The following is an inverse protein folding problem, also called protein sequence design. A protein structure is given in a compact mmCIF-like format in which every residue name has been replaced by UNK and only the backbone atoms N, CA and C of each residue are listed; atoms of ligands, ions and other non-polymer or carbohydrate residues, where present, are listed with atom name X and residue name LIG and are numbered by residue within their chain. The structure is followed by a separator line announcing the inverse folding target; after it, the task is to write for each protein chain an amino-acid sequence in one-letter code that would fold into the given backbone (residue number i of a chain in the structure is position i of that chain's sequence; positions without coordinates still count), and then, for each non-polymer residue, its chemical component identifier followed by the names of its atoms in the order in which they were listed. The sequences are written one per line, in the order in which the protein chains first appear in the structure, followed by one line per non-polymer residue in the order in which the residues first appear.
data_IF_370526788431
#
_entry.id   IF_370526788431
#
_cell.length_a   1.000
_cell.length_b   1.000
_cell.length_c   1.000
_cell.angle_alpha   90.00
_cell.angle_beta   90.00
_cell.angle_gamma   90.00
#
_symmetry.space_group_name_H-M   'P 1'
#
loop_
_entity.id
_entity.type
_entity.pdbx_description
1 polymer ?
#
# COMPACT_ATOMS: atom_id res chain seq x y z
N UNK A 1 -4.48 -22.01 -12.66
CA UNK A 1 -4.26 -20.61 -13.63
C UNK A 1 -5.65 -20.05 -13.32
N UNK A 2 -5.96 -18.94 -13.87
CA UNK A 2 -7.45 -18.33 -13.63
C UNK A 2 -7.30 -17.06 -12.21
N UNK A 3 -8.75 -16.94 -11.82
CA UNK A 3 -8.52 -15.41 -10.53
C UNK A 3 -8.33 -16.46 -9.32
N UNK A 4 -7.94 -15.63 -8.49
CA UNK A 4 -7.25 -15.75 -6.67
C UNK A 4 -8.64 -16.66 -6.14
N UNK A 5 -8.44 -18.06 -5.44
CA UNK A 5 -9.28 -18.50 -4.86
C UNK A 5 -10.26 -17.70 -3.70
N UNK A 6 -9.38 -17.11 -3.45
CA UNK A 6 -9.31 -16.50 -1.66
C UNK A 6 -8.66 -15.93 -1.12
N UNK A 7 -9.20 -14.85 -0.56
CA UNK A 7 -7.99 -14.49 0.18
C UNK A 7 -8.55 -13.84 1.92
N UNK A 8 -7.13 -14.18 2.43
CA UNK A 8 -7.59 -14.09 3.81
C UNK A 8 -6.25 -12.78 4.56
N UNK A 9 -7.07 -11.40 5.40
CA UNK A 9 -6.38 -11.52 5.89
C UNK A 9 -5.76 -11.74 7.25
N UNK A 10 -4.12 -11.81 7.66
CA UNK A 10 -3.56 -12.49 8.35
C UNK A 10 -3.31 -11.09 9.25
N UNK A 11 -3.64 -11.53 11.03
CA UNK A 11 -3.40 -11.04 11.92
C UNK A 11 -2.44 -11.68 12.97
N UNK A 12 -1.37 -11.23 13.23
CA UNK A 12 -0.55 -11.83 14.69
C UNK A 12 -0.41 -10.92 15.89
N UNK A 13 -0.30 -11.61 16.93
CA UNK A 13 -0.40 -10.13 17.95
C UNK A 13 -1.06 -9.06 18.03
N UNK A 14 -2.29 -8.73 17.11
CA UNK A 14 -3.23 -7.67 16.95
C UNK A 14 -2.51 -6.55 16.34
N UNK A 15 -1.42 -6.97 15.07
CA UNK A 15 -0.30 -6.64 13.78
C UNK A 15 -0.91 -6.98 12.35
N UNK A 16 -1.66 -6.29 11.48
CA UNK A 16 -1.50 -7.01 10.26
C UNK A 16 -0.11 -7.36 9.98
N UNK A 17 -0.77 -8.79 9.32
CA UNK A 17 1.06 -9.51 8.89
C UNK A 17 0.93 -9.49 7.17
N UNK A 18 -0.62 -8.61 6.84
CA UNK A 18 -0.08 -8.95 5.00
C UNK A 18 -1.79 -9.90 4.46
N UNK A 19 -1.86 -10.29 3.47
CA UNK A 19 -2.71 -11.07 3.00
C UNK A 19 -2.20 -12.18 2.66
N UNK A 20 -3.41 -13.15 2.96
CA UNK A 20 -2.81 -15.00 2.40
C UNK A 20 -3.85 -15.30 1.06
N UNK A 21 -3.22 -15.63 0.13
CA UNK A 21 -3.91 -15.22 -1.43
C UNK A 21 -3.51 -16.43 -1.71
N UNK A 22 -4.80 -17.51 -2.04
CA UNK A 22 -4.84 -18.68 -2.13
C UNK A 22 -4.89 -19.05 -3.69
N UNK A 23 -4.68 -19.47 -4.84
CA UNK A 23 -4.15 -19.90 -5.85
C UNK A 23 -4.26 -21.21 -6.52
N UNK A 24 -4.27 -21.24 -8.14
CA UNK A 24 -3.77 -22.25 -8.95
C UNK A 24 -2.47 -22.05 -9.69
N UNK A 25 -1.36 -22.95 -9.63
CA UNK A 25 -0.47 -22.82 -10.76
C UNK A 25 -0.27 -23.98 -11.04
N UNK A 26 0.65 -24.08 -12.54
CA UNK A 26 1.00 -25.28 -13.34
C UNK A 26 2.36 -25.85 -13.05
N UNK A 27 2.33 -26.60 -12.03
CA UNK A 27 4.02 -27.04 -11.81
C UNK A 27 4.79 -27.18 -13.32
N UNK A 28 5.85 -26.29 -13.61
CA UNK A 28 5.98 -27.05 -14.97
C UNK A 28 6.75 -28.25 -15.61
N UNK A 29 6.97 -28.59 -14.56
CA UNK A 29 8.48 -29.73 -14.32
C UNK A 29 7.11 -31.19 -14.65
N UNK A 30 6.02 -30.95 -14.20
CA UNK A 30 5.36 -32.39 -13.89
C UNK A 30 4.28 -31.92 -14.32
N UNK A 31 3.56 -30.71 -15.29
CA UNK A 31 2.64 -30.35 -15.83
C UNK A 31 1.31 -30.98 -14.99
N UNK A 32 1.32 -31.06 -13.61
CA UNK A 32 0.16 -30.68 -12.97
C UNK A 32 -0.18 -29.88 -12.35
N UNK A 33 -1.55 -29.80 -11.88
CA UNK A 33 -2.28 -28.36 -11.46
C UNK A 33 -1.72 -28.62 -9.77
N UNK A 34 -1.23 -27.61 -9.51
CA UNK A 34 -1.53 -27.38 -7.58
C UNK A 34 -2.21 -26.31 -7.22
N UNK A 35 -2.33 -26.52 -6.03
CA UNK A 35 -3.07 -25.19 -5.21
C UNK A 35 -2.28 -24.67 -4.05
N UNK A 36 -1.97 -23.53 -4.06
CA UNK A 36 -0.80 -23.16 -3.66
C UNK A 36 -1.75 -21.89 -2.43
N UNK A 37 -0.97 -21.62 -1.35
CA UNK A 37 -1.20 -20.06 -0.91
C UNK A 37 0.21 -19.60 -0.26
N UNK A 38 -0.55 -18.33 -0.90
CA UNK A 38 0.88 -17.20 -0.60
C UNK A 38 1.05 -16.14 0.29
N UNK A 39 1.73 -16.29 1.36
CA UNK A 39 1.62 -14.63 2.19
C UNK A 39 2.47 -13.72 1.69
N UNK A 40 1.51 -12.80 1.71
CA UNK A 40 2.34 -10.97 0.78
C UNK A 40 1.81 -10.71 2.01
N UNK A 41 3.45 -9.78 2.46
CA UNK A 41 3.64 -8.90 3.55
C UNK A 41 3.79 -7.41 3.02
N UNK A 42 3.51 -6.21 3.38
CA UNK A 42 3.84 -5.37 3.11
C UNK A 42 5.17 -4.82 3.73
N UNK A 43 6.50 -4.50 3.07
CA UNK A 43 7.32 -3.89 3.28
C UNK A 43 7.59 -2.55 4.33
N UNK A 44 8.00 -2.51 5.22
CA UNK A 44 7.97 -0.72 5.99
C UNK A 44 8.46 0.07 4.87
N UNK A 45 7.18 1.32 5.12
CA UNK A 45 7.14 2.09 3.72
C UNK A 45 7.58 3.62 4.85
N UNK A 46 7.30 3.59 5.81
CA UNK A 46 7.00 4.61 7.02
C UNK A 46 8.60 4.69 7.71
N UNK A 47 9.54 5.91 7.22
CA UNK A 47 10.64 6.50 7.65
C UNK A 47 10.88 7.40 8.38
N UNK A 48 11.57 7.73 9.57
CA UNK A 48 11.64 9.07 10.39
C UNK A 48 13.17 9.37 9.60
N UNK A 49 12.98 10.60 9.19
CA UNK A 49 14.22 11.38 9.05
C UNK A 49 15.14 12.17 9.61
N UNK A 50 14.40 12.34 11.06
CA UNK A 50 14.75 13.79 11.78
C UNK A 50 15.31 13.01 12.69
N UNK A 51 17.20 13.50 12.87
CA UNK A 51 18.00 13.23 13.59
C UNK A 51 18.08 12.65 14.94
N UNK A 52 18.68 11.67 15.77
CA UNK A 52 18.76 11.34 16.94
C UNK A 52 19.17 13.04 18.01
N UNK A 53 18.43 13.26 18.90
CA UNK A 53 18.88 14.58 19.27
C UNK A 53 18.08 15.58 19.03
N UNK A 54 17.22 15.52 17.21
CA UNK A 54 16.20 16.39 17.00
C UNK A 54 15.20 17.08 18.01
N UNK A 55 15.32 18.13 17.88
CA UNK A 55 13.62 18.66 19.00
C UNK A 55 12.43 18.86 18.38
N UNK A 56 12.00 18.37 17.11
CA UNK A 56 10.43 17.67 17.15
C UNK A 56 10.74 15.68 17.20
N UNK A 57 10.15 15.03 18.15
CA UNK A 57 9.56 14.24 18.91
C UNK A 57 8.38 13.22 18.80
N UNK A 58 7.31 14.32 18.74
CA UNK A 58 5.84 14.43 18.93
C UNK A 58 5.53 12.95 17.33
N UNK A 59 6.16 13.29 16.50
CA UNK A 59 5.17 12.09 15.39
C UNK A 59 6.04 11.01 15.81
N UNK A 60 5.16 9.80 15.88
CA UNK A 60 5.30 8.59 16.45
C UNK A 60 5.24 7.52 14.62
N UNK A 61 3.87 7.95 14.34
CA UNK A 61 3.81 7.35 13.05
C UNK A 61 2.78 7.91 12.23
N UNK A 62 2.99 7.73 10.46
CA UNK A 62 1.92 8.23 9.73
C UNK A 62 1.61 7.01 8.67
N UNK A 63 0.51 7.31 7.81
CA UNK A 63 -0.24 6.33 6.94
C UNK A 63 -0.70 6.80 6.00
N UNK A 64 -1.05 6.44 4.84
CA UNK A 64 -1.62 6.86 3.79
C UNK A 64 -2.72 5.58 3.63
N UNK A 65 -4.13 5.84 3.22
CA UNK A 65 -4.75 4.53 3.35
C UNK A 65 -6.36 5.47 2.36
N UNK A 66 -7.25 4.76 2.61
CA UNK A 66 -8.94 5.23 2.28
C UNK A 66 -9.77 4.03 3.47
N UNK A 67 -10.88 4.98 3.41
CA UNK A 67 -11.99 4.40 4.56
C UNK A 67 -11.18 4.23 5.76
N UNK A 68 -10.88 5.56 6.40
CA UNK A 68 -10.70 5.74 7.89
C UNK A 68 -12.05 5.97 8.62
N UNK A 69 -11.83 4.83 9.67
CA UNK A 69 -12.78 4.90 10.92
C UNK A 69 -12.82 5.31 11.88
N UNK A 70 -13.00 7.12 11.82
CA UNK A 70 -12.56 7.77 13.23
C UNK A 70 -13.13 7.35 14.67
N UNK A 71 -13.90 6.11 15.04
CA UNK A 71 -14.18 5.70 16.03
C UNK A 71 -13.14 4.94 16.47
N UNK A 72 -13.14 3.93 15.33
CA UNK A 72 -11.20 3.13 15.93
C UNK A 72 -10.30 3.25 15.58
N UNK A 73 -10.18 4.30 15.08
CA UNK A 73 -8.72 5.22 14.72
C UNK A 73 -7.59 4.68 13.74
N UNK A 74 -8.17 3.86 12.63
CA UNK A 74 -8.11 3.31 11.85
C UNK A 74 -8.25 3.01 10.11
N UNK A 75 -7.27 3.04 9.24
CA UNK A 75 -8.01 3.00 7.77
C UNK A 75 -8.60 0.91 7.62
N UNK A 76 -10.08 0.95 7.03
CA UNK A 76 -10.51 -0.46 7.18
C UNK A 76 -10.27 -0.97 5.78
N UNK A 77 -9.55 -0.19 4.68
CA UNK A 77 -8.32 -0.90 3.85
C UNK A 77 -7.62 -1.08 4.45
N UNK A 78 -6.95 -2.19 5.07
CA UNK A 78 -6.17 -2.72 6.04
C UNK A 78 -4.95 -2.87 5.17
N UNK A 79 -4.45 -3.00 3.84
CA UNK A 79 -3.47 -2.80 2.69
C UNK A 79 -2.96 -1.72 2.34
N UNK A 80 -3.94 -0.78 2.29
CA UNK A 80 -3.92 0.25 1.84
C UNK A 80 -3.62 0.17 0.23
N UNK A 81 -4.52 -0.87 -0.20
CA UNK A 81 -4.58 -0.91 -1.94
C UNK A 81 -5.39 0.19 -2.24
N UNK A 82 -4.39 0.41 -3.48
CA UNK A 82 -4.76 1.91 -3.92
C UNK A 82 -4.82 1.98 -5.58
N UNK A 83 -6.02 2.33 -6.52
CA UNK A 83 -5.87 2.49 -7.89
C UNK A 83 -6.15 3.84 -8.17
N UNK A 84 -5.77 4.42 -9.39
CA UNK A 84 -5.50 5.51 -9.82
C UNK A 84 -6.62 6.80 -9.68
N UNK A 85 -8.25 5.97 -9.02
CA UNK A 85 -9.56 6.97 -9.05
C UNK A 85 -9.70 6.77 -7.34
N UNK A 86 -8.71 6.84 -6.55
CA UNK A 86 -9.00 6.50 -5.17
C UNK A 86 -8.75 7.87 -4.76
N UNK A 87 -9.85 8.12 -3.83
CA UNK A 87 -9.57 9.51 -2.96
C UNK A 87 -8.52 8.98 -1.77
N UNK A 88 -7.51 9.16 -1.61
CA UNK A 88 -6.44 9.22 -0.58
C UNK A 88 -6.53 10.05 0.51
N UNK A 89 -6.59 9.61 1.74
CA UNK A 89 -5.98 10.32 2.95
C UNK A 89 -4.85 10.26 3.60
N UNK A 90 -3.96 11.14 4.24
CA UNK A 90 -3.43 10.89 5.17
C UNK A 90 -3.28 11.19 6.47
N UNK A 91 -2.75 10.13 7.40
CA UNK A 91 -2.89 10.06 9.11
C UNK A 91 -1.65 10.21 9.45
N UNK A 92 -1.49 10.94 10.57
CA UNK A 92 -0.78 10.88 11.71
C UNK A 92 -0.82 10.82 13.04
N UNK A 93 0.14 10.25 13.49
CA UNK A 93 -0.43 9.49 15.07
C UNK A 93 0.74 10.55 15.89
N UNK A 94 0.41 11.59 16.96
CA UNK A 94 1.45 12.04 17.59
C UNK A 94 1.33 11.43 18.99
N UNK A 95 2.53 11.76 19.78
CA UNK A 95 2.54 11.96 21.59
C UNK A 95 1.99 13.17 21.53
N UNK A 96 1.78 13.47 22.61
CA UNK A 96 1.60 14.36 23.39
C UNK A 96 2.85 15.42 23.66
N UNK A 97 2.79 16.77 24.00
CA UNK A 97 3.61 17.98 23.87
C UNK A 97 3.21 19.17 23.71
N UNK A 98 3.89 20.22 23.15
CA UNK A 98 3.42 21.57 23.11
C UNK A 98 2.95 21.57 21.47
N UNK A 99 1.92 22.70 21.43
CA UNK A 99 1.56 22.96 20.39
C UNK A 99 2.58 23.13 18.79
N UNK A 100 2.61 22.47 18.04
CA UNK A 100 3.28 22.23 17.24
C UNK A 100 2.37 22.46 15.83
N UNK A 101 3.46 23.07 14.65
CA UNK A 101 2.97 23.07 13.24
C UNK A 101 3.56 22.45 12.86
N UNK A 102 3.36 21.35 11.67
CA UNK A 102 4.45 20.47 10.31
C UNK A 102 3.42 20.63 9.49
N UNK A 103 4.50 20.80 7.67
CA UNK A 103 3.99 21.01 7.06
C UNK A 103 4.20 19.93 6.30
N UNK A 104 2.90 19.40 5.16
CA UNK A 104 2.66 17.81 4.87
C UNK A 104 3.27 18.08 3.24
N UNK A 105 3.68 17.93 2.59
CA UNK A 105 4.33 17.57 0.87
C UNK A 105 3.55 16.00 0.38
N UNK A 106 2.89 16.17 -0.69
CA UNK A 106 2.30 14.98 -1.35
C UNK A 106 3.22 15.08 -2.75
N UNK A 107 3.87 14.30 -3.15
CA UNK A 107 5.20 14.05 -4.08
C UNK A 107 4.23 12.67 -5.25
N UNK A 108 4.24 13.09 -6.26
CA UNK A 108 4.31 11.83 -6.91
C UNK A 108 5.35 11.40 -7.89
N UNK A 109 5.30 10.03 -8.10
CA UNK A 109 6.52 9.21 -9.08
C UNK A 109 7.08 10.07 -9.71
N UNK A 110 6.71 10.93 -10.39
CA UNK A 110 7.73 11.84 -10.75
C UNK A 110 8.24 13.03 -10.91
N UNK A 111 8.40 13.10 -8.91
CA UNK A 111 8.94 14.40 -8.24
C UNK A 111 7.65 15.48 -8.72
N UNK A 112 6.46 15.59 -8.64
CA UNK A 112 6.01 16.48 -9.05
C UNK A 112 5.20 16.61 -8.00
N UNK A 113 4.76 18.14 -6.69
CA UNK A 113 4.45 18.35 -5.88
C UNK A 113 2.66 18.38 -5.66
N UNK A 114 1.93 17.33 -5.65
CA UNK A 114 0.66 17.25 -5.97
C UNK A 114 -0.32 18.30 -4.89
N UNK A 115 -0.05 18.42 -3.42
CA UNK A 115 -0.44 19.43 -2.64
C UNK A 115 0.80 19.37 -1.38
N UNK A 116 1.22 20.70 -0.53
CA UNK A 116 0.74 20.98 0.44
C UNK A 116 0.30 21.68 1.35
N UNK A 117 0.65 21.63 2.58
CA UNK A 117 -0.42 22.16 3.35
C UNK A 117 0.25 22.12 4.70
N UNK A 118 -0.16 23.57 5.93
CA UNK A 118 0.36 23.05 7.10
C UNK A 118 -0.67 22.65 8.09
N UNK A 119 -0.53 21.74 8.81
CA UNK A 119 -1.49 21.55 10.29
C UNK A 119 -0.92 21.71 11.47
N UNK A 120 -1.85 22.91 12.31
CA UNK A 120 -1.44 22.65 13.60
C UNK A 120 -1.64 21.60 14.34
N UNK A 121 -0.82 21.18 15.26
CA UNK A 121 -0.87 19.65 16.17
C UNK A 121 -1.33 20.55 17.79
N UNK A 122 -2.49 20.08 18.20
CA UNK A 122 -2.86 20.74 19.63
C UNK A 122 -1.56 19.55 20.75
N UNK A 123 -1.95 20.00 21.66
CA UNK A 123 -0.47 19.56 22.55
C UNK A 123 -1.22 18.31 23.31
N UNK A 124 -2.60 18.22 23.05
CA UNK A 124 -3.39 16.69 23.49
C UNK A 124 -3.77 16.33 22.38
N UNK A 125 -3.52 16.56 20.98
CA UNK A 125 -3.67 15.43 19.67
C UNK A 125 -3.12 14.69 19.74
N UNK A 126 -4.37 13.49 19.40
CA UNK A 126 -3.36 12.01 19.45
C UNK A 126 -3.04 11.46 17.29
N UNK A 127 -3.57 12.17 16.84
CA UNK A 127 -4.39 11.69 15.81
C UNK A 127 -4.81 13.06 14.88
N UNK A 128 -4.20 13.36 13.74
CA UNK A 128 -4.87 13.93 13.10
C UNK A 128 -4.60 13.33 11.47
N UNK A 129 -5.86 13.50 10.34
CA UNK A 129 -5.74 13.19 9.26
C UNK A 129 -6.53 14.03 8.20
N UNK A 130 -5.97 13.85 7.21
CA UNK A 130 -6.58 15.33 5.66
C UNK A 130 -6.77 14.35 4.54
N UNK A 131 -7.77 14.96 3.89
CA UNK A 131 -7.84 14.37 2.56
C UNK A 131 -7.52 15.48 1.66
N UNK A 132 -6.43 15.62 0.88
CA UNK A 132 -6.08 16.45 0.00
C UNK A 132 -6.96 16.28 -1.17
N UNK A 133 -7.71 17.63 -1.39
CA UNK A 133 -8.68 17.64 -3.01
C UNK A 133 -7.82 17.29 -4.52
N UNK A 134 -7.11 16.46 -4.76
CA UNK A 134 -5.98 15.76 -5.73
C UNK A 134 -7.12 15.48 -7.25
N UNK A 135 -7.02 16.13 -8.40
CA UNK A 135 -7.29 15.98 -9.32
C UNK A 135 -6.73 14.81 -9.77
N UNK A 136 -7.94 13.53 -10.40
CA UNK A 136 -8.18 12.63 -10.81
C UNK A 136 -7.57 12.35 -12.40
N UNK A 137 -7.44 11.53 -12.75
CA UNK A 137 -6.61 9.78 -11.63
C UNK A 137 -5.34 10.65 -11.40
N UNK A 138 -5.21 9.57 -10.36
CA UNK A 138 -3.55 9.61 -9.73
C UNK A 138 -2.56 9.09 -10.58
N UNK A 139 -1.56 9.25 -11.02
CA UNK A 139 -0.34 8.96 -11.68
C UNK A 139 -0.28 7.52 -10.70
N UNK A 140 -0.19 6.67 -11.58
CA UNK A 140 0.35 5.13 -10.72
C UNK A 140 2.00 5.38 -10.94
N UNK A 141 2.19 4.44 -9.76
CA UNK A 141 3.57 4.22 -9.42
C UNK A 141 3.75 4.57 -7.78
N UNK A 142 5.13 4.61 -7.18
CA UNK A 142 4.66 4.74 -6.01
C UNK A 142 5.26 6.31 -5.29
N UNK A 143 4.46 6.68 -5.01
CA UNK A 143 4.38 8.40 -4.08
C UNK A 143 4.81 8.35 -2.87
N UNK A 144 5.53 9.02 -2.53
CA UNK A 144 6.02 9.87 -1.76
C UNK A 144 5.35 10.89 -0.75
N UNK A 145 5.00 10.84 0.70
CA UNK A 145 4.38 11.93 1.21
C UNK A 145 5.59 12.69 2.82
N UNK A 146 6.20 13.77 2.29
CA UNK A 146 6.83 14.34 3.46
C UNK A 146 6.74 15.35 4.42
N UNK A 147 6.51 14.91 6.08
CA UNK A 147 6.15 15.74 6.63
C UNK A 147 7.73 16.60 7.15
N UNK A 148 7.31 17.94 7.27
CA UNK A 148 8.46 18.65 7.53
C UNK A 148 7.92 19.94 9.01
N UNK A 149 9.22 20.02 9.46
CA UNK A 149 9.22 21.20 10.73
C UNK A 149 10.17 22.36 10.71
N UNK A 150 9.65 23.24 10.06
CA UNK A 150 10.38 24.66 9.69
C UNK A 150 11.15 24.31 8.83
N UNK A 151 10.55 23.74 7.55
CA UNK A 151 11.61 22.87 6.75
C UNK A 151 12.70 22.04 6.49
N UNK A 152 12.85 21.46 7.61
CA UNK A 152 14.00 20.20 7.83
C UNK A 152 12.94 18.94 7.94
N UNK A 153 13.44 18.06 7.28
CA UNK A 153 12.30 16.83 6.97
C UNK A 153 12.50 15.99 8.32
N UNK A 154 11.18 15.62 8.57
CA UNK A 154 11.30 14.67 9.80
C UNK A 154 10.58 13.32 9.79
N UNK A 155 9.95 13.08 8.74
CA UNK A 155 9.59 11.69 8.08
C UNK A 155 8.91 11.68 6.82
N UNK A 156 9.31 10.54 6.21
CA UNK A 156 8.97 10.19 4.73
C UNK A 156 8.15 8.59 4.88
N UNK A 157 6.91 8.94 3.85
CA UNK A 157 6.00 7.46 4.10
C UNK A 157 5.52 7.04 2.38
N UNK A 158 5.99 6.22 2.07
CA UNK A 158 5.66 5.75 0.49
C UNK A 158 4.27 4.66 0.57
N UNK A 159 3.85 5.30 -0.35
CA UNK A 159 2.54 4.32 -0.93
C UNK A 159 2.44 4.11 -2.83
N UNK A 160 1.62 3.19 -2.80
CA UNK A 160 1.33 2.80 -4.45
C UNK A 160 0.18 2.76 -4.78
N UNK A 161 0.18 4.13 -5.64
CA UNK A 161 -1.05 3.52 -6.59
C UNK A 161 -0.73 2.90 -7.77
N UNK A 162 -1.33 1.43 -7.82
CA UNK A 162 -1.43 0.41 -8.64
C UNK A 162 -1.39 0.99 -10.11
N UNK A 163 -1.28 0.77 -11.25
CA UNK A 163 -1.84 0.99 -12.54
C UNK A 163 -2.82 -0.31 -12.29
N UNK A 164 -3.65 -0.62 -13.89
CA UNK A 164 -5.03 -1.15 -13.15
C UNK A 164 -4.85 -2.28 -14.50
N UNK A 165 -4.33 -3.74 -14.34
CA UNK A 165 -4.49 -4.70 -15.68
C UNK A 165 -5.75 -4.64 -16.28
N UNK A 166 -6.73 -4.68 -15.54
CA UNK A 166 -8.12 -5.07 -15.64
C UNK A 166 -9.50 -3.58 -15.46
N UNK A 167 -9.97 -4.08 -16.28
CA UNK A 167 -11.16 -2.48 -16.41
C UNK A 167 -12.48 -3.48 -16.36
N UNK A 168 -13.67 -3.34 -15.30
CA UNK A 168 -14.90 -4.18 -15.41
C UNK A 168 -14.51 -5.64 -15.15
N UNK A 169 -13.72 -6.15 -14.83
CA UNK A 169 -13.43 -7.44 -15.15
C UNK A 169 -12.88 -8.25 -16.15
N UNK A 170 -12.44 -7.16 -17.28
CA UNK A 170 -11.68 -7.81 -18.55
C UNK A 170 -10.15 -7.10 -18.36
N UNK A 171 -9.28 -7.71 -18.99
CA UNK A 171 -8.10 -7.16 -19.63
C UNK A 171 -8.74 -5.32 -20.14
N UNK A 172 -7.63 -4.41 -19.43
CA UNK A 172 -7.89 -3.25 -19.49
C UNK A 172 -7.91 -3.22 -21.46
N UNK A 173 -8.46 -2.41 -21.84
CA UNK A 173 -8.09 -1.87 -23.41
C UNK A 173 -7.04 -0.60 -23.26
N UNK A 174 -6.53 -0.14 -24.57
CA UNK A 174 -5.42 0.44 -24.88
C UNK A 174 -6.35 2.10 -24.21
N UNK A 175 -7.28 2.37 -24.69
CA UNK A 175 -8.11 3.40 -24.85
C UNK A 175 -8.15 3.91 -23.31
N UNK A 176 -8.61 2.71 -22.45
CA UNK A 176 -8.90 2.85 -20.93
C UNK A 176 -7.54 3.35 -20.06
N UNK A 177 -6.79 2.44 -20.58
CA UNK A 177 -5.05 2.78 -19.78
C UNK A 177 -4.67 4.33 -19.93
N UNK A 178 -4.53 4.58 -20.70
CA UNK A 178 -4.59 6.22 -20.86
C UNK A 178 -5.06 7.05 -20.30
N UNK A 179 -6.67 6.64 -20.12
CA UNK A 179 -7.49 7.70 -19.35
C UNK A 179 -6.95 7.35 -18.35
N UNK A 180 -6.83 6.21 -17.47
CA UNK A 180 -6.41 6.09 -16.15
C UNK A 180 -5.11 5.92 -15.65
N UNK A 181 -3.80 6.01 -16.30
CA UNK A 181 -2.30 5.84 -16.46
C UNK A 181 -1.69 6.96 -16.46
N UNK A 182 -2.15 8.28 -16.85
CA UNK A 182 -2.01 8.79 -17.64
C UNK A 182 -1.19 10.22 -16.61
N UNK A 183 -1.89 10.22 -15.43
CA UNK A 183 -2.60 11.19 -14.46
C UNK A 183 -3.51 12.51 -14.77
N UNK A 184 -3.43 13.52 -14.25
CA UNK A 184 -4.43 14.48 -13.74
C UNK A 184 -3.69 14.83 -15.38
N UNK A 185 -4.93 16.41 -15.93
CA UNK A 185 -4.89 16.74 -17.32
C UNK A 185 -3.89 18.06 -16.17
N UNK A 186 -3.10 18.39 -17.49
CA UNK A 186 -1.81 19.44 -17.06
C UNK A 186 -1.07 18.96 -16.37
N UNK A 187 -0.97 18.05 -15.71
CA UNK A 187 0.12 17.13 -14.64
C UNK A 187 -0.37 17.96 -13.42
N UNK A 188 -1.14 18.77 -13.45
CA UNK A 188 -1.59 19.61 -12.47
C UNK A 188 -2.67 19.05 -11.81
N UNK A 189 -2.88 18.83 -9.84
CA UNK A 189 -2.93 18.01 -9.06
C UNK A 189 -4.59 19.28 -8.32
N UNK A 190 -3.91 20.12 -7.94
CA UNK A 190 -4.38 21.13 -8.18
C UNK A 190 -4.28 22.55 -8.43
N UNK A 191 -5.42 23.38 -8.18
CA UNK A 191 -5.37 25.22 -9.42
C UNK A 191 -3.98 25.52 -8.52
N UNK A 192 -3.42 25.42 -7.61
CA UNK A 192 -2.11 25.20 -7.00
C UNK A 192 -0.91 24.79 -7.15
N UNK A 193 -0.24 25.83 -8.02
CA UNK A 193 1.17 25.26 -8.32
C UNK A 193 2.57 25.48 -7.42
N UNK A 194 2.67 24.49 -7.23
CA UNK A 194 4.37 24.12 -6.23
C UNK A 194 5.49 24.16 -6.53
N UNK A 195 5.45 24.10 -7.85
CA UNK A 195 6.86 23.99 -8.64
C UNK A 195 8.18 25.08 -7.64
N UNK A 196 7.42 25.74 -7.72
CA UNK A 196 9.03 26.54 -6.63
C UNK A 196 9.34 26.29 -5.37
N UNK A 197 8.57 24.94 -5.04
CA UNK A 197 9.26 24.65 -3.47
C UNK A 197 10.11 23.86 -4.09
N UNK A 198 10.28 22.53 -5.32
CA UNK A 198 11.32 21.77 -6.06
C UNK A 198 12.41 21.67 -5.20
N UNK A 199 13.22 23.40 -5.67
CA UNK A 199 14.90 23.56 -5.33
C UNK A 199 14.93 23.66 -3.25
N UNK A 200 13.93 24.24 -2.72
CA UNK A 200 13.81 24.29 -1.30
C UNK A 200 13.55 22.45 -0.87
N UNK A 201 13.11 21.88 -1.30
CA UNK A 201 12.79 20.12 -0.56
C UNK A 201 13.70 19.40 -1.72
N UNK A 202 14.79 20.29 -1.95
CA UNK A 202 15.49 19.44 -3.08
C UNK A 202 15.38 17.85 -3.61
N UNK A 203 14.41 17.94 -4.34
CA UNK A 203 13.44 17.00 -5.16
C UNK A 203 14.10 17.25 -6.91
N UNK A 204 14.41 16.27 -7.42
CA UNK A 204 15.11 16.81 -8.13
C UNK A 204 14.33 16.44 -9.57
N UNK A 205 13.79 17.27 -10.38
CA UNK A 205 13.05 17.52 -11.37
C UNK A 205 14.01 16.52 -12.37
N UNK A 206 13.40 15.67 -12.74
CA UNK A 206 13.84 14.85 -14.06
C UNK A 206 12.90 14.41 -14.99
N UNK A 207 13.12 15.20 -16.76
CA UNK A 207 12.10 15.35 -17.73
C UNK A 207 11.91 13.50 -18.23
N UNK A 208 13.05 13.08 -17.87
CA UNK A 208 13.09 11.80 -18.19
C UNK A 208 12.11 10.48 -17.65
N UNK A 209 12.03 10.66 -15.94
CA UNK A 209 11.18 10.14 -15.33
C UNK A 209 9.32 10.48 -16.04
N UNK A 210 8.92 11.90 -16.15
CA UNK A 210 8.08 12.25 -16.96
C UNK A 210 7.71 11.39 -18.19
N UNK A 211 9.01 11.81 -19.20
CA UNK A 211 8.48 10.60 -20.38
C UNK A 211 8.53 8.91 -20.34
N UNK A 212 8.94 8.54 -19.26
CA UNK A 212 9.49 7.51 -19.09
C UNK A 212 7.52 7.02 -18.41
N UNK A 213 7.18 7.57 -17.78
CA UNK A 213 5.85 7.95 -17.13
C UNK A 213 4.74 7.88 -18.41
N UNK A 214 4.71 8.82 -19.32
CA UNK A 214 3.83 9.14 -20.58
C UNK A 214 4.02 7.13 -21.21
N UNK A 215 5.23 6.61 -21.27
CA UNK A 215 5.42 5.58 -22.15
C UNK A 215 4.70 4.59 -21.19
N UNK A 216 4.76 4.02 -19.95
CA UNK A 216 4.33 3.23 -18.82
C UNK A 216 2.90 3.58 -19.36
N UNK A 217 1.96 4.39 -19.14
CA UNK A 217 0.54 5.04 -19.51
C UNK A 217 0.20 4.05 -20.52
N UNK A 218 1.09 4.08 -21.87
CA UNK A 218 -0.39 3.00 -23.10
C UNK A 218 0.30 2.06 -23.09
N UNK A 219 0.71 1.46 -22.00
CA UNK A 219 1.28 -0.17 -21.55
C UNK A 219 -0.13 -0.99 -21.77
N UNK A 220 -0.63 -2.04 -22.29
CA UNK A 220 -1.33 -3.17 -21.99
C UNK A 220 -0.60 -4.33 -21.97
N UNK A 221 -1.50 -5.62 -21.75
CA UNK A 221 -1.01 -7.17 -21.43
C UNK A 221 0.22 -6.99 -20.54
N UNK A 222 0.69 -8.22 -21.29
CA UNK A 222 1.91 -8.61 -19.83
C UNK A 222 2.79 -7.60 -19.82
N UNK A 223 3.35 -6.56 -20.67
CA UNK A 223 4.21 -5.18 -20.62
C UNK A 223 3.32 -4.41 -18.91
N UNK A 224 2.00 -4.47 -18.80
CA UNK A 224 1.90 -3.50 -17.76
C UNK A 224 1.36 -4.47 -16.38
N UNK A 225 1.01 -5.77 -16.60
CA UNK A 225 1.33 -6.53 -15.91
C UNK A 225 3.02 -6.56 -15.10
N UNK A 226 3.95 -6.76 -15.94
CA UNK A 226 4.94 -6.63 -15.89
C UNK A 226 5.60 -5.31 -14.82
N UNK A 227 4.92 -4.13 -15.90
CA UNK A 227 5.09 -2.86 -14.83
C UNK A 227 4.25 -2.57 -13.58
N UNK A 228 3.30 -3.63 -13.27
CA UNK A 228 2.53 -3.22 -11.95
C UNK A 228 2.94 -4.41 -11.12
N UNK A 229 3.93 -5.44 -11.63
CA UNK A 229 4.48 -6.59 -10.54
C UNK A 229 5.60 -5.87 -10.21
N UNK A 230 6.44 -5.08 -10.61
CA UNK A 230 7.75 -4.16 -10.42
C UNK A 230 7.39 -2.98 -9.59
N UNK A 231 6.31 -2.27 -9.68
CA UNK A 231 5.82 -1.42 -8.27
C UNK A 231 5.61 -1.75 -7.16
N UNK A 232 4.85 -3.05 -7.27
CA UNK A 232 3.98 -4.14 -6.11
C UNK A 232 5.59 -4.53 -5.46
N UNK A 233 6.63 -5.39 -6.10
CA UNK A 233 7.69 -5.71 -4.86
C UNK A 233 8.57 -4.41 -4.88
N UNK A 234 8.21 -3.15 -5.26
CA UNK A 234 8.84 -2.39 -4.28
C UNK A 234 8.37 -2.17 -2.82
N UNK A 235 7.02 -2.31 -2.47
CA UNK A 235 6.61 -2.27 -1.22
C UNK A 235 5.91 -3.52 -0.69
N UNK A 236 5.87 -4.60 -1.59
CA UNK A 236 5.19 -5.85 -0.83
C UNK A 236 6.40 -6.93 -1.25
N UNK A 237 6.43 -8.11 -0.53
CA UNK A 237 7.18 -8.75 -0.49
C UNK A 237 6.46 -10.41 -0.23
N UNK A 238 6.52 -11.45 -1.30
CA UNK A 238 6.27 -13.02 -0.93
C UNK A 238 6.82 -13.35 0.30
N UNK A 239 6.36 -12.97 1.64
CA UNK A 239 7.00 -13.60 2.38
C UNK A 239 7.21 -15.13 2.89
N UNK A 240 6.51 -16.05 2.37
CA UNK A 240 6.54 -17.50 2.15
C UNK A 240 5.24 -17.94 1.35
N UNK A 241 4.95 -19.44 0.73
CA UNK A 241 4.40 -19.54 0.06
C UNK A 241 4.27 -21.49 0.26
N UNK A 242 3.03 -22.16 0.48
CA UNK A 242 2.74 -23.25 0.90
C UNK A 242 1.65 -24.04 -0.24
N UNK A 243 1.73 -25.55 -0.44
CA UNK A 243 0.96 -26.12 -1.22
C UNK A 243 -0.05 -26.81 -0.21
N UNK A 244 -1.95 -26.87 -0.49
CA UNK A 244 -2.62 -27.26 -0.42
C UNK A 244 -2.71 -28.85 0.07
N UNK A 245 -2.09 -29.11 -1.41
CA UNK A 245 -2.16 -30.28 -1.44
C UNK A 245 -0.64 -31.24 -1.66
N UNK A 246 -0.40 -32.32 -1.91
CA UNK A 246 0.53 -32.90 -3.09
C UNK A 246 1.48 -31.66 -3.80
N UNK A 247 2.71 -31.46 -3.61
CA UNK A 247 3.82 -30.77 -4.71
C UNK A 247 4.25 -31.09 -5.07
N UNK A 248 5.02 -31.29 -6.41
CA UNK A 248 6.36 -31.70 -6.70
C UNK A 248 7.52 -30.61 -6.37
N UNK A 249 7.41 -29.52 -5.88
CA UNK A 249 8.20 -28.42 -5.17
C UNK A 249 8.55 -29.26 -4.09
N UNK A 250 10.11 -29.71 -3.92
CA UNK A 250 10.73 -29.94 -2.84
C UNK A 250 10.75 -28.62 -1.93
N UNK A 251 10.96 -27.64 -2.09
CA UNK A 251 10.88 -26.14 -1.33
C UNK A 251 9.46 -25.76 -0.60
N UNK A 252 8.58 -26.51 -1.29
CA UNK A 252 7.24 -26.11 -0.63
C UNK A 252 6.52 -27.29 0.38
N UNK A 253 6.36 -26.62 1.97
CA UNK A 253 6.10 -27.05 2.64
C UNK A 253 4.28 -27.54 2.45
N UNK A 254 3.71 -28.04 3.37
CA UNK A 254 2.44 -28.43 3.20
C UNK A 254 1.48 -27.22 4.18
N UNK A 255 0.74 -26.79 3.56
CA UNK A 255 0.08 -25.21 3.97
C UNK A 255 -0.72 -25.94 5.78
N UNK A 256 -0.94 -26.90 6.15
CA UNK A 256 -1.61 -27.22 7.37
C UNK A 256 -0.52 -27.38 8.23
N UNK A 257 1.01 -27.36 7.97
CA UNK A 257 2.25 -27.11 9.13
C UNK A 257 2.40 -26.21 8.64
N UNK A 258 1.97 -25.40 8.00
CA UNK A 258 2.53 -23.70 8.36
C UNK A 258 1.61 -22.63 9.25
N UNK A 259 2.24 -22.18 10.25
CA UNK A 259 1.31 -21.33 11.41
C UNK A 259 0.81 -20.04 10.68
N UNK A 260 1.30 -19.58 9.99
CA UNK A 260 0.58 -18.40 9.41
C UNK A 260 -0.21 -18.84 8.13
N UNK A 261 -0.64 -19.99 7.79
CA UNK A 261 -1.81 -20.31 6.37
C UNK A 261 -3.00 -20.59 6.91
N UNK A 262 -3.98 -20.01 6.27
CA UNK A 262 -5.52 -20.33 6.85
C UNK A 262 -6.07 -21.60 7.06
N UNK A 263 -5.11 -22.76 6.45
CA UNK A 263 -5.42 -23.73 6.41
C UNK A 263 -4.88 -24.93 7.65
N UNK A 264 -3.92 -24.24 8.36
CA UNK A 264 -3.70 -24.13 9.69
C UNK A 264 -4.38 -24.81 10.95
N UNK A 265 -4.07 -25.35 11.91
CA UNK A 265 -4.95 -25.56 13.15
C UNK A 265 -5.49 -24.32 13.86
N UNK A 266 -6.64 -23.75 13.62
CA UNK A 266 -7.33 -22.85 14.64
C UNK A 266 -8.18 -23.41 15.70
N UNK A 267 -7.85 -23.62 16.78
CA UNK A 267 -8.59 -25.01 17.64
C UNK A 267 -9.47 -23.65 18.55
N UNK A 268 -9.03 -22.37 18.53
CA UNK A 268 -10.15 -21.08 19.36
C UNK A 268 -11.50 -21.20 18.24
N UNK A 269 -11.27 -21.47 17.19
CA UNK A 269 -12.50 -21.12 16.44
C UNK A 269 -13.01 -22.47 15.38
N UNK A 270 -12.74 -23.29 15.85
CA UNK A 270 -13.14 -24.69 15.60
C UNK A 270 -13.77 -25.12 16.43
N UNK A 271 -15.16 -25.38 16.12
CA UNK A 271 -16.24 -26.12 16.74
C UNK A 271 -16.41 -27.74 16.46
N UNK A 272 -16.28 -28.71 17.89
CA UNK A 272 -16.19 -29.74 17.86
C UNK A 272 -17.57 -30.51 18.36
N UNK A 273 -17.55 -31.53 18.60
CA UNK A 273 -18.55 -32.42 19.17
C UNK A 273 -18.79 -32.02 20.87
N UNK A 274 -20.44 -31.49 21.39
CA UNK A 274 -20.13 -31.28 22.67
C UNK A 274 -19.26 -32.35 23.22
N UNK A 275 -18.58 -31.97 24.36
CA UNK A 275 -18.29 -32.88 25.77
C UNK A 275 -19.51 -33.43 26.36
N UNK A 276 -19.11 -34.75 27.06
CA UNK A 276 -19.90 -34.65 27.87
C UNK A 276 -21.03 -33.57 29.25
N UNK A 277 -20.21 -32.31 29.41
CA UNK A 277 -20.73 -31.44 29.92
C UNK A 277 -21.89 -30.58 29.13
N UNK A 278 -22.07 -30.92 28.28
CA UNK A 278 -22.95 -30.31 26.82
C UNK A 278 -22.65 -28.98 26.43
N UNK A 279 -20.57 -28.92 26.72
CA UNK A 279 -19.95 -27.97 26.28
C UNK A 279 -19.16 -27.69 25.10
N UNK A 280 -19.16 -27.06 23.83
CA UNK A 280 -18.04 -26.72 23.04
C UNK A 280 -16.46 -26.33 23.29
N UNK A 281 -17.07 -25.46 24.51
CA UNK A 281 -15.28 -24.71 25.09
C UNK A 281 -15.05 -25.33 25.90
#
# INVERSE_FOLDING_TARGET
MGHPVSVQLYFQSDQFQGYLVKHHATNLATSKLETMETWVAPKKNFKLTAPPGGTFSRLQFAEIGTEWDAKERLFRNFGGLLGPADETMGMQRWSKGPNVTVTVVWIDPTNVIAATYDILIDAGAEFTHYRPPLNQPLRPGVWSVRILHHWSPVAEIRFLIAPLAYSRHQPIRQEDTLKHHNGPAKNSYMEQSFHGLNPVLNIPVSPGRVEQAKRNAALTGLELERWADGLVGELWEAADVCAAGPSACPAVQACVKNPWSSLSPDPKSHLGTPRADGRIR
#
